data_IF_471060986790
#
_entry.id   IF_471060986790
#
_cell.length_a   1.000
_cell.length_b   1.000
_cell.length_c   1.000
_cell.angle_alpha   90.00
_cell.angle_beta   90.00
_cell.angle_gamma   90.00
#
_symmetry.space_group_name_H-M   'P 1'
#
loop_
_entity.id
_entity.type
_entity.pdbx_description
1 polymer ?
#
# COMPACT_ATOMS: atom_id res chain seq x y z
N UNK A 1 -1.15 5.76 -19.86
CA UNK A 1 -1.51 4.50 -21.03
C UNK A 1 -0.49 3.35 -20.65
N UNK A 2 -1.06 2.52 -20.55
CA UNK A 2 -0.44 0.83 -19.85
C UNK A 2 0.26 -0.01 -20.93
N UNK A 3 0.56 0.92 -22.18
CA UNK A 3 1.02 -0.23 -23.20
C UNK A 3 2.41 -0.09 -23.36
N UNK A 4 3.48 0.40 -22.31
CA UNK A 4 5.09 0.37 -22.09
C UNK A 4 5.02 0.18 -20.56
N UNK A 5 5.89 -0.53 -19.70
CA UNK A 5 5.91 -0.51 -18.06
C UNK A 5 7.36 -0.95 -18.23
N UNK A 6 8.57 0.26 -18.00
CA UNK A 6 9.77 -0.27 -17.97
C UNK A 6 9.88 -0.92 -16.73
N UNK A 7 11.23 -1.71 -16.94
CA UNK A 7 11.23 -3.13 -15.59
C UNK A 7 11.75 -2.16 -13.59
N UNK A 8 12.21 -0.86 -13.96
CA UNK A 8 12.23 -0.04 -12.69
C UNK A 8 10.87 0.05 -12.34
N UNK A 9 9.73 0.70 -13.31
CA UNK A 9 8.58 0.69 -12.66
C UNK A 9 7.73 -0.53 -12.35
N UNK A 10 8.18 -1.53 -13.10
CA UNK A 10 7.88 -2.91 -12.67
C UNK A 10 8.38 -3.32 -11.18
N UNK A 11 9.22 -3.24 -11.04
CA UNK A 11 10.14 -3.58 -9.58
C UNK A 11 9.55 -2.26 -8.31
N UNK A 12 8.97 -1.36 -8.88
CA UNK A 12 8.44 -0.69 -7.92
C UNK A 12 6.74 -0.66 -7.64
N UNK A 13 6.20 -1.27 -8.61
CA UNK A 13 4.94 -1.59 -8.48
C UNK A 13 4.93 -2.89 -7.66
N UNK A 14 5.90 -3.86 -7.75
CA UNK A 14 5.73 -5.32 -7.48
C UNK A 14 6.33 -5.05 -5.87
N UNK A 15 7.08 -3.63 -5.52
CA UNK A 15 7.73 -3.89 -4.19
C UNK A 15 6.65 -3.03 -3.62
N UNK A 16 5.29 -2.18 -3.92
CA UNK A 16 4.55 -1.59 -3.07
C UNK A 16 3.29 -2.77 -2.81
N UNK A 17 3.53 -3.68 -3.60
CA UNK A 17 2.58 -4.86 -3.74
C UNK A 17 2.72 -5.44 -2.26
N UNK A 18 4.13 -6.18 -2.40
CA UNK A 18 4.85 -7.28 -1.22
C UNK A 18 5.18 -6.15 -0.17
N UNK A 19 4.95 -4.78 0.05
CA UNK A 19 5.47 -4.06 1.37
C UNK A 19 3.82 -3.93 1.84
N UNK A 20 2.68 -3.42 0.97
CA UNK A 20 1.46 -3.79 1.99
C UNK A 20 0.92 -5.03 2.41
N UNK A 21 1.50 -6.29 1.76
CA UNK A 21 1.27 -7.19 2.39
C UNK A 21 2.25 -7.62 3.52
N UNK A 22 3.30 -7.32 3.42
CA UNK A 22 4.15 -7.73 4.93
C UNK A 22 3.73 -6.84 5.92
N UNK A 23 3.43 -5.38 5.63
CA UNK A 23 2.62 -4.59 6.78
C UNK A 23 1.01 -5.13 6.75
N UNK A 24 0.65 -5.44 6.30
CA UNK A 24 -0.73 -6.23 6.32
C UNK A 24 -0.59 -7.23 7.37
N UNK A 25 0.04 -8.28 7.06
CA UNK A 25 0.71 -9.47 7.88
C UNK A 25 0.80 -8.90 9.13
N UNK A 26 2.15 -8.34 9.78
CA UNK A 26 2.26 -7.56 10.46
C UNK A 26 0.89 -7.01 11.30
N UNK A 27 -0.02 -6.51 10.89
CA UNK A 27 -0.98 -5.68 11.49
C UNK A 27 -1.71 -6.41 11.89
N UNK A 28 -1.80 -7.95 11.38
CA UNK A 28 -3.11 -8.81 11.48
C UNK A 28 -2.43 -9.92 12.80
N UNK A 29 -1.19 -9.84 12.84
CA UNK A 29 -0.76 -10.39 14.03
C UNK A 29 -0.75 -9.76 15.38
N UNK A 30 -0.93 -8.32 15.21
CA UNK A 30 -1.18 -7.41 16.21
C UNK A 30 -2.89 -6.99 16.41
N UNK A 31 -3.74 -7.95 16.03
CA UNK A 31 -5.03 -7.93 16.01
C UNK A 31 -5.90 -7.14 15.17
N UNK A 32 -5.35 -6.33 14.60
CA UNK A 32 -5.73 -5.22 13.64
C UNK A 32 -7.19 -6.06 12.67
N UNK A 33 -8.26 -4.82 12.88
CA UNK A 33 -9.38 -5.87 12.01
C UNK A 33 -9.04 -6.46 10.42
N UNK A 34 -9.12 -7.09 10.01
CA UNK A 34 -8.97 -7.87 8.80
C UNK A 34 -9.84 -6.98 7.69
N UNK A 35 -10.96 -6.73 8.06
CA UNK A 35 -12.13 -5.78 7.15
C UNK A 35 -11.87 -4.59 7.06
N UNK A 36 -10.91 -4.33 7.54
CA UNK A 36 -10.59 -2.59 8.07
C UNK A 36 -9.39 -2.96 7.05
N UNK A 37 -8.36 -3.63 7.36
CA UNK A 37 -6.97 -3.67 6.41
C UNK A 37 -7.46 -4.17 4.95
N UNK A 38 -8.38 -5.32 4.76
CA UNK A 38 -8.78 -4.88 3.02
C UNK A 38 -9.21 -3.54 1.92
N UNK A 39 -9.95 -2.75 3.62
CA UNK A 39 -10.61 -1.79 2.77
C UNK A 39 -9.43 -0.42 2.64
N UNK A 40 -8.48 -0.22 3.07
CA UNK A 40 -7.38 0.44 3.46
C UNK A 40 -7.39 1.28 1.49
N UNK A 41 -7.78 2.32 1.72
CA UNK A 41 -7.67 3.15 0.21
C UNK A 41 -6.54 2.92 -0.50
N UNK A 42 -5.31 2.77 0.22
CA UNK A 42 -3.79 2.86 -0.13
C UNK A 42 -3.88 1.92 -1.53
N UNK A 43 -4.37 0.70 -1.16
CA UNK A 43 -4.68 -0.79 -1.99
C UNK A 43 -4.93 -0.10 -3.49
N UNK A 44 -6.15 0.68 -3.95
CA UNK A 44 -6.49 1.42 -5.33
C UNK A 44 -5.35 2.08 -5.48
N UNK A 45 -4.54 3.00 -4.87
CA UNK A 45 -3.48 3.72 -5.24
C UNK A 45 -2.61 2.71 -5.73
N UNK A 46 -1.92 1.44 -4.88
CA UNK A 46 -1.20 0.77 -5.76
C UNK A 46 -1.43 0.13 -6.85
N UNK A 47 -2.48 -0.34 -6.81
CA UNK A 47 -3.09 -0.33 -8.15
C UNK A 47 -3.13 0.05 -9.58
N UNK A 48 -3.45 1.76 -9.26
CA UNK A 48 -3.37 2.30 -10.61
C UNK A 48 -1.71 2.92 -10.79
N UNK A 49 -0.67 2.46 -9.92
CA UNK A 49 0.79 2.89 -10.37
C UNK A 49 0.83 2.71 -11.78
N UNK A 50 0.23 1.59 -12.14
CA UNK A 50 0.51 1.31 -14.09
C UNK A 50 0.25 2.67 -14.88
N UNK A 51 -1.09 3.41 -14.08
CA UNK A 51 -1.27 4.47 -14.93
C UNK A 51 -0.42 5.72 -14.47
N UNK A 52 0.43 5.81 -13.71
CA UNK A 52 1.63 7.10 -13.28
C UNK A 52 2.53 7.01 -14.63
N UNK A 53 2.71 8.48 -14.90
CA UNK A 53 4.05 8.75 -15.77
C UNK A 53 5.21 8.24 -15.49
N UNK A 54 6.27 7.35 -16.14
CA UNK A 54 7.23 6.69 -15.52
C UNK A 54 8.35 8.04 -14.78
N UNK A 55 8.35 9.29 -15.01
CA UNK A 55 9.23 10.25 -14.50
C UNK A 55 8.21 10.42 -13.07
N UNK A 56 7.18 9.97 -13.37
CA UNK A 56 6.57 10.06 -11.64
C UNK A 56 6.07 9.19 -10.67
N UNK A 57 6.74 8.48 -11.16
CA UNK A 57 6.63 7.07 -10.68
C UNK A 57 7.45 6.39 -9.32
N UNK A 58 8.50 7.24 -9.10
CA UNK A 58 9.13 7.05 -7.81
C UNK A 58 8.36 8.24 -7.07
N UNK A 59 8.01 9.19 -7.47
CA UNK A 59 7.99 10.34 -6.65
C UNK A 59 6.05 9.44 -5.65
N UNK A 60 5.41 8.93 -6.60
CA UNK A 60 3.98 8.41 -6.29
C UNK A 60 4.29 6.99 -5.61
N UNK A 61 5.16 6.22 -5.95
CA UNK A 61 5.72 4.98 -4.85
C UNK A 61 6.06 5.63 -3.28
N UNK A 62 6.95 6.38 -3.68
CA UNK A 62 7.27 7.01 -1.96
C UNK A 62 6.45 7.36 -1.47
N UNK A 63 5.16 7.95 -1.95
CA UNK A 63 3.65 8.71 -1.39
C UNK A 63 2.85 7.39 -0.60
N UNK A 64 2.83 6.14 -1.49
CA UNK A 64 2.12 5.13 -1.18
C UNK A 64 3.03 4.18 -0.36
N UNK A 65 4.12 4.20 -0.28
CA UNK A 65 4.96 3.80 0.95
C UNK A 65 4.59 4.54 2.43
N UNK A 66 4.69 5.91 2.36
CA UNK A 66 4.49 6.64 3.82
C UNK A 66 2.78 6.39 4.02
N UNK A 67 1.74 6.64 3.03
CA UNK A 67 0.66 5.91 3.56
C UNK A 67 0.54 4.89 3.75
N UNK A 68 1.15 3.76 3.04
CA UNK A 68 0.68 2.51 3.77
C UNK A 68 1.21 2.09 5.05
N UNK A 69 1.93 2.88 5.38
CA UNK A 69 2.68 2.63 6.99
C UNK A 69 1.66 3.77 7.31
N UNK A 70 1.33 4.81 7.18
CA UNK A 70 0.56 5.79 7.99
C UNK A 70 -1.05 4.94 8.47
N UNK A 71 -1.71 4.30 7.45
CA UNK A 71 -2.87 3.98 7.49
C UNK A 71 -3.12 2.41 7.99
N UNK A 72 -1.79 1.57 8.24
CA UNK A 72 -1.77 0.56 8.79
C UNK A 72 -1.45 0.67 10.35
N UNK A 73 -0.31 1.26 11.01
CA UNK A 73 -0.57 2.49 12.17
C UNK A 73 -1.77 2.75 12.62
N UNK A 74 -2.57 3.37 11.75
CA UNK A 74 -3.39 3.60 12.40
C UNK A 74 -4.82 2.54 12.83
N UNK A 75 -4.26 1.45 12.36
CA UNK A 75 -5.47 0.64 12.93
C UNK A 75 -5.05 -0.50 13.76
N UNK A 76 -3.56 -0.53 14.33
CA UNK A 76 -2.75 -1.25 15.16
C UNK A 76 -2.59 -0.54 16.74
N UNK A 77 -2.89 1.13 16.59
CA UNK A 77 -2.30 1.76 17.74
C UNK A 77 -3.87 2.33 17.93
N UNK A 78 -5.04 2.34 17.07
CA UNK A 78 -6.58 2.59 17.13
C UNK A 78 -7.16 1.19 17.88
N UNK A 79 -6.23 0.28 18.57
CA UNK A 79 -7.07 -1.30 19.29
C UNK A 79 -7.66 -0.81 20.28
N UNK A 80 -8.43 0.23 20.73
CA UNK A 80 -9.21 0.04 21.40
C UNK A 80 -10.99 0.80 21.14
N UNK A 81 -11.78 -0.44 20.76
CA UNK A 81 -13.45 0.25 20.66
C UNK A 81 -13.78 -0.78 20.01
N UNK A 82 -13.90 -2.69 20.12
CA UNK A 82 -15.30 -3.34 19.70
C UNK A 82 -15.33 -4.01 21.08
N UNK A 83 -16.07 -3.08 21.84
CA UNK A 83 -17.29 -3.64 22.81
C UNK A 83 -18.52 -4.09 22.00
#
# INVERSE_FOLDING_TARGET
MDTYTSPRKQYLMLKAILSFHEKSLAALQEDAPFSKLVKLPVREKIGRLKYVPEDETEAQYNAIVKETNEQIRALTEGGEQHA
#
